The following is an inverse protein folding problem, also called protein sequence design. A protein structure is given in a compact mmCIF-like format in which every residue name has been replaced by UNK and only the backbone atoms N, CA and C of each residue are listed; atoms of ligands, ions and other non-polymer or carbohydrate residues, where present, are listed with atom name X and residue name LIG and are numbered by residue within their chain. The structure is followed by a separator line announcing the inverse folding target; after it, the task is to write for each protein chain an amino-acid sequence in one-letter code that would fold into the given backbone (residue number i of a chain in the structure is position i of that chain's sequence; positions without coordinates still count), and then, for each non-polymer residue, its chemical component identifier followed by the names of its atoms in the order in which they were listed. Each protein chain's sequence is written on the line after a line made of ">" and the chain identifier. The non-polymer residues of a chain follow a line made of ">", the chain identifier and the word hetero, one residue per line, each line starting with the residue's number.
data_IF_477707637736
#
_entry.id   IF_477707637736
#
_cell.length_a   1.000
_cell.length_b   1.000
_cell.length_c   1.000
_cell.angle_alpha   90.00
_cell.angle_beta   90.00
_cell.angle_gamma   90.00
#
_symmetry.space_group_name_H-M   'P 1'
#
loop_
_entity.id
_entity.type
_entity.pdbx_description
1 polymer ?
#
# COMPACT_ATOMS: atom_id res chain seq x y z
N UNK A 1 38.19 5.36 23.02
CA UNK A 1 36.79 4.80 23.35
C UNK A 1 35.76 4.93 22.65
N UNK A 2 36.01 4.53 21.31
CA UNK A 2 34.62 5.10 20.16
C UNK A 2 33.27 4.50 21.06
N UNK A 3 32.46 5.26 21.38
CA UNK A 3 30.84 5.45 21.80
C UNK A 3 30.47 4.36 21.12
N UNK A 4 29.37 3.68 22.28
CA UNK A 4 28.77 2.76 21.81
C UNK A 4 27.54 3.15 20.84
N UNK A 5 27.08 4.35 21.05
CA UNK A 5 26.24 5.17 20.54
C UNK A 5 26.23 4.81 18.41
N UNK A 6 27.88 5.19 18.53
CA UNK A 6 28.01 5.38 16.84
C UNK A 6 27.67 3.94 15.67
N UNK A 7 27.60 2.55 16.37
CA UNK A 7 27.29 1.30 15.76
C UNK A 7 26.27 0.68 15.54
N UNK A 8 24.96 1.53 16.43
CA UNK A 8 23.57 1.82 16.52
C UNK A 8 22.98 2.87 15.28
N UNK A 9 23.45 3.20 14.73
CA UNK A 9 23.01 4.52 13.59
C UNK A 9 23.60 3.35 12.23
N UNK A 10 24.33 2.68 12.60
CA UNK A 10 24.78 2.08 11.17
C UNK A 10 23.68 1.22 10.55
N UNK A 11 22.99 0.18 10.89
CA UNK A 11 21.95 -0.51 10.65
C UNK A 11 20.24 0.10 10.88
N UNK A 12 19.72 0.28 9.97
CA UNK A 12 18.54 0.62 10.17
C UNK A 12 17.36 -0.23 11.15
N UNK A 13 16.78 0.37 11.93
CA UNK A 13 15.93 -0.98 12.80
C UNK A 13 15.02 -1.00 12.14
N UNK A 14 14.32 -2.73 12.36
CA UNK A 14 13.30 -3.02 11.43
C UNK A 14 12.07 -2.19 11.73
N UNK A 15 11.61 -1.27 12.08
CA UNK A 15 10.71 -0.37 11.94
C UNK A 15 11.20 0.42 11.26
N UNK A 16 12.55 1.24 10.61
CA UNK A 16 12.59 2.27 9.94
C UNK A 16 12.65 1.36 8.14
N UNK A 17 12.97 0.19 8.07
CA UNK A 17 13.00 -0.50 6.84
C UNK A 17 11.42 -0.22 6.67
N UNK A 18 10.71 -1.37 7.62
CA UNK A 18 9.50 -1.25 7.30
C UNK A 18 8.65 0.35 6.68
N UNK A 19 9.00 1.65 7.33
CA UNK A 19 8.34 2.75 7.11
C UNK A 19 8.84 2.97 5.47
N UNK A 20 10.42 2.44 5.06
CA UNK A 20 10.41 2.56 3.78
C UNK A 20 10.59 2.03 2.80
N UNK A 21 10.36 1.02 3.36
CA UNK A 21 8.94 -0.06 2.29
C UNK A 21 7.26 0.52 2.10
N UNK A 22 7.14 0.65 3.40
CA UNK A 22 5.85 1.76 3.13
C UNK A 22 5.66 2.44 2.56
N UNK A 23 6.79 3.44 2.41
CA UNK A 23 6.85 4.70 1.49
C UNK A 23 6.98 4.27 0.33
N UNK A 24 7.67 3.57 -0.10
CA UNK A 24 7.84 2.95 -1.96
C UNK A 24 6.76 2.18 -2.15
N UNK A 25 5.72 1.20 -1.70
CA UNK A 25 4.85 0.54 -1.80
C UNK A 25 3.37 1.68 -2.25
N UNK A 26 3.44 2.14 -1.25
CA UNK A 26 2.28 3.36 -1.36
C UNK A 26 2.66 4.85 -2.05
N UNK A 27 3.63 5.45 -2.31
CA UNK A 27 4.08 6.32 -3.27
C UNK A 27 3.86 6.50 -4.51
N UNK A 28 3.10 5.77 -5.14
CA UNK A 28 2.68 5.96 -6.52
C UNK A 28 1.18 4.87 -6.55
N UNK A 29 0.70 4.74 -5.66
CA UNK A 29 -0.53 3.40 -6.05
C UNK A 29 -1.57 3.97 -6.83
N UNK A 30 -2.43 5.54 -6.77
CA UNK A 30 -3.49 5.74 -7.04
C UNK A 30 -2.86 6.39 -8.63
N UNK A 31 -1.79 6.45 -9.04
CA UNK A 31 -1.25 6.81 -9.93
C UNK A 31 -1.33 5.92 -11.19
N UNK A 32 -1.23 4.82 -10.61
CA UNK A 32 -1.20 3.19 -11.61
C UNK A 32 -2.45 3.27 -11.47
N UNK A 33 -2.99 3.24 -10.16
CA UNK A 33 -4.38 2.69 -10.64
C UNK A 33 -5.16 4.09 -11.43
N UNK A 34 -5.29 5.10 -11.59
CA UNK A 34 -6.01 6.14 -12.84
C UNK A 34 -5.34 5.57 -14.04
N UNK A 35 -4.52 5.26 -13.98
CA UNK A 35 -3.52 4.80 -15.31
C UNK A 35 -4.63 3.38 -16.37
N UNK A 36 -4.87 2.76 -15.67
CA UNK A 36 -5.70 1.40 -15.30
C UNK A 36 -6.75 1.87 -15.41
N UNK A 37 -7.76 2.60 -15.04
CA UNK A 37 -9.07 2.80 -14.47
C UNK A 37 -9.49 3.86 -15.74
N UNK A 38 -8.61 4.14 -16.41
CA UNK A 38 -8.66 5.56 -17.70
C UNK A 38 -9.56 6.78 -17.18
N UNK A 39 -8.13 7.58 -17.28
CA UNK A 39 -9.20 9.16 -16.68
C UNK A 39 -9.89 9.85 -17.11
N UNK A 40 -11.03 8.96 -18.19
CA UNK A 40 -12.47 9.62 -18.39
C UNK A 40 -13.43 8.84 -17.16
N UNK A 41 -13.40 8.29 -16.58
CA UNK A 41 -13.76 7.88 -15.64
C UNK A 41 -13.81 7.96 -14.46
N UNK A 42 -15.32 8.16 -13.68
CA UNK A 42 -15.16 8.95 -12.00
C UNK A 42 -14.22 8.62 -11.41
N UNK A 43 -13.46 9.51 -10.48
CA UNK A 43 -11.93 9.07 -9.44
C UNK A 43 -12.63 8.21 -8.85
N UNK A 44 -13.66 7.46 -8.08
CA UNK A 44 -14.19 6.33 -7.60
C UNK A 44 -13.62 4.85 -8.32
N UNK A 45 -13.66 5.04 -9.72
CA UNK A 45 -13.00 3.42 -10.23
C UNK A 45 -11.54 3.69 -9.47
N UNK A 46 -10.67 4.87 -9.89
CA UNK A 46 -9.75 4.33 -9.08
C UNK A 46 -9.05 4.07 -8.42
N UNK A 47 -10.05 4.86 -6.66
CA UNK A 47 -9.86 3.70 -6.07
C UNK A 47 -10.19 2.39 -5.81
N UNK A 48 -11.49 1.67 -6.52
CA UNK A 48 -11.66 0.56 -6.88
C UNK A 48 -10.40 -0.31 -7.56
N UNK A 49 -10.08 0.11 -8.14
CA UNK A 49 -8.24 -0.90 -8.82
C UNK A 49 -7.22 -0.60 -8.10
N UNK A 50 -6.75 0.28 -7.28
CA UNK A 50 -6.03 0.55 -6.37
C UNK A 50 -6.29 -0.13 -4.98
N UNK A 51 -7.01 -0.48 -4.38
CA UNK A 51 -7.54 -1.27 -3.47
C UNK A 51 -7.83 -2.84 -3.99
N UNK A 52 -8.46 -2.90 -5.14
CA UNK A 52 -8.54 -4.50 -5.65
C UNK A 52 -6.57 -4.74 -5.93
N UNK A 53 -6.09 -3.88 -6.21
CA UNK A 53 -4.88 -4.54 -6.53
C UNK A 53 -3.87 -4.71 -5.19
N UNK A 54 -4.04 -3.87 -4.23
CA UNK A 54 -3.58 -4.38 -2.77
C UNK A 54 -3.85 -5.58 -2.32
N UNK A 55 -5.54 -5.77 -2.20
CA UNK A 55 -5.61 -7.14 -1.90
C UNK A 55 -5.52 -8.27 -2.66
N UNK A 56 -5.60 -8.25 -4.48
CA UNK A 56 -5.00 -9.39 -4.95
C UNK A 56 -3.14 -9.70 -4.69
N UNK A 57 -2.76 -8.47 -4.15
CA UNK A 57 -0.90 -8.72 -3.96
C UNK A 57 -1.02 -9.37 -3.26
N UNK A 58 -1.90 -9.48 -1.87
CA UNK A 58 -1.53 -10.06 -0.45
C UNK A 58 -2.38 -11.74 -0.49
N UNK A 59 -2.96 -11.80 -1.64
CA UNK A 59 -3.30 -13.18 -2.14
C UNK A 59 -2.01 -14.23 -3.05
N UNK A 60 -1.89 -12.75 -4.07
CA UNK A 60 -0.72 -13.91 -4.54
C UNK A 60 0.79 -14.01 -4.32
N UNK A 61 1.30 -12.92 -3.12
CA UNK A 61 2.79 -13.49 -2.47
C UNK A 61 2.43 -13.43 -1.15
N UNK A 62 2.78 -14.24 -0.05
CA UNK A 62 2.70 -14.52 1.59
C UNK A 62 3.40 -13.70 1.97
N UNK A 63 4.71 -13.00 1.39
CA UNK A 63 5.68 -12.14 2.59
C UNK A 63 5.08 -11.13 1.71
N UNK A 64 4.36 -10.39 1.23
CA UNK A 64 3.70 -9.02 0.90
C UNK A 64 2.90 -9.16 1.81
N UNK A 65 1.42 -10.43 1.93
CA UNK A 65 0.86 -10.12 3.12
C UNK A 65 1.37 -9.81 4.69
N UNK A 66 2.28 -10.31 4.62
CA UNK A 66 2.57 -9.75 5.99
C UNK A 66 3.22 -8.74 5.78
N UNK A 67 4.06 -8.05 5.05
CA UNK A 67 4.43 -6.51 5.31
C UNK A 67 3.04 -6.16 5.28
N UNK A 68 1.98 -5.78 4.18
CA UNK A 68 1.16 -5.29 4.35
C UNK A 68 0.15 -5.06 5.60
N UNK A 69 -0.02 -6.41 6.08
CA UNK A 69 -0.49 -6.35 7.77
C UNK A 69 0.07 -5.59 8.53
N UNK A 70 1.65 -5.83 8.49
CA UNK A 70 2.73 -4.99 9.32
C UNK A 70 2.71 -3.67 9.57
N UNK A 71 2.36 -2.83 8.06
CA UNK A 71 2.62 -1.58 7.75
C UNK A 71 1.32 -0.96 8.48
N UNK A 72 0.07 -1.98 8.08
CA UNK A 72 -1.18 -1.32 8.67
C UNK A 72 -1.66 -0.98 10.04
N UNK A 73 -0.44 -1.93 10.93
CA UNK A 73 -0.24 -2.28 12.29
C UNK A 73 0.18 -1.39 13.46
N UNK A 74 1.56 -0.80 12.97
CA UNK A 74 2.28 -0.68 13.56
C UNK A 74 2.59 1.17 13.39
N UNK A 75 2.09 1.91 14.64
CA UNK A 75 1.96 2.90 14.75
C UNK A 75 2.26 3.91 13.57
N UNK A 76 3.86 4.31 12.94
CA UNK A 76 4.54 4.84 12.37
C UNK A 76 4.43 4.74 10.90
N UNK A 77 3.64 3.83 10.67
CA UNK A 77 3.37 3.39 8.99
C UNK A 77 2.15 3.43 8.74
N UNK A 78 1.43 3.03 9.89
CA UNK A 78 -0.17 3.20 9.69
C UNK A 78 -0.60 4.92 9.86
N UNK A 79 0.28 5.43 10.46
CA UNK A 79 -0.43 7.31 10.37
C UNK A 79 0.25 7.51 8.72
N UNK A 80 1.05 7.04 8.40
CA UNK A 80 2.09 7.40 6.84
C UNK A 80 1.05 7.02 5.98
N UNK A 81 0.30 6.06 5.76
CA UNK A 81 -0.34 5.44 5.26
C UNK A 81 -1.80 6.36 5.15
N UNK A 82 -1.90 6.66 6.70
CA UNK A 82 -3.36 7.13 6.95
C UNK A 82 -3.15 9.02 6.13
N UNK A 83 -2.50 9.48 6.27
CA UNK A 83 -2.17 10.97 6.22
C UNK A 83 -1.51 11.11 4.93
N UNK A 84 -1.13 10.15 4.30
CA UNK A 84 -0.59 10.14 2.28
C UNK A 84 -1.86 9.27 2.07
N UNK A 85 -3.13 8.77 2.21
CA UNK A 85 -4.22 8.66 1.58
C UNK A 85 -5.37 9.85 1.69
N UNK A 86 -5.48 10.58 2.43
CA UNK A 86 -6.20 11.39 3.11
C UNK A 86 -6.40 12.22 2.05
N UNK A 87 -5.60 12.86 1.13
CA UNK A 87 -5.48 13.44 0.15
C UNK A 87 -6.23 12.94 -0.97
N UNK A 88 -5.87 11.87 -0.98
CA UNK A 88 -6.69 10.75 -2.36
C UNK A 88 -8.18 11.14 -2.10
N UNK A 89 -8.35 10.59 -0.85
CA UNK A 89 -9.87 10.46 -0.59
C UNK A 89 -10.49 11.25 -1.08
N UNK A 90 -10.21 12.68 -0.35
CA UNK A 90 -10.61 13.67 -0.19
C UNK A 90 -11.28 14.25 -1.88
N UNK A 91 -9.81 14.10 -2.68
CA UNK A 91 -10.56 14.29 -4.20
C UNK A 91 -11.25 13.52 -4.69
N UNK A 92 -11.23 12.41 -4.52
CA UNK A 92 -11.87 10.92 -4.78
C UNK A 92 -13.69 11.37 -4.65
N UNK A 93 -13.80 11.15 -3.31
CA UNK A 93 -15.43 11.37 -2.87
C UNK A 93 -15.68 12.50 -2.34
N UNK A 94 -14.71 13.68 -2.17
CA UNK A 94 -15.44 15.08 -1.67
C UNK A 94 -16.65 15.55 -2.21
N UNK A 95 -17.17 15.33 -3.87
CA UNK A 95 -18.53 15.57 -4.10
C UNK A 95 -19.64 15.40 -3.27
N UNK A 96 -19.58 14.13 -2.02
CA UNK A 96 -20.16 13.45 -1.66
C UNK A 96 -20.56 14.18 -0.80
N UNK A 97 -19.47 14.69 0.33
CA UNK A 97 -18.75 15.62 1.29
C UNK A 97 -18.33 17.31 1.14
N UNK A 98 -19.88 18.19 0.73
CA UNK A 98 -18.96 19.06 0.47
C UNK A 98 -19.02 19.62 1.84
N UNK A 99 -19.07 19.63 2.75
CA UNK A 99 -18.84 20.59 3.65
C UNK A 99 -17.71 19.77 5.20
N UNK A 100 -17.59 18.60 4.26
CA UNK A 100 -16.18 17.97 5.13
C UNK A 100 -14.63 18.14 5.16
N UNK A 101 -13.79 18.48 6.26
CA UNK A 101 -12.23 18.88 6.07
C UNK A 101 -11.33 17.49 5.87
N UNK A 102 -10.10 18.00 6.18
CA UNK A 102 -9.48 16.70 5.73
C UNK A 102 -9.12 15.96 7.15
N UNK A 103 -9.55 16.43 7.96
CA UNK A 103 -10.01 15.85 9.36
C UNK A 103 -10.85 14.81 9.46
N UNK A 104 -12.17 14.68 8.47
CA UNK A 104 -13.15 14.09 8.56
C UNK A 104 -12.81 12.87 7.99
N UNK A 105 -11.91 13.01 6.66
CA UNK A 105 -11.20 12.27 5.61
C UNK A 105 -10.30 11.29 5.96
N UNK A 106 -9.78 11.76 7.10
CA UNK A 106 -8.53 11.12 7.94
C UNK A 106 -9.47 10.09 9.23
N UNK A 107 -10.24 10.86 9.53
CA UNK A 107 -11.22 9.54 10.46
C UNK A 107 -12.05 8.19 9.71
N UNK A 108 -12.96 8.76 8.53
CA UNK A 108 -13.10 7.68 7.87
C UNK A 108 -11.93 6.86 7.03
N UNK A 109 -10.85 7.36 6.61
CA UNK A 109 -9.41 6.37 6.60
C UNK A 109 -8.90 5.26 7.58
N UNK A 110 -9.42 5.47 8.76
CA UNK A 110 -8.70 5.05 10.02
C UNK A 110 -9.86 3.70 10.08
N UNK A 111 -11.35 4.20 9.88
CA UNK A 111 -12.16 2.79 9.82
C UNK A 111 -11.64 2.09 8.54
N UNK A 112 -11.63 2.43 7.19
CA UNK A 112 -11.72 1.69 5.61
C UNK A 112 -10.36 1.07 5.23
N UNK A 113 -9.17 1.88 6.30
CA UNK A 113 -7.90 1.24 6.54
C UNK A 113 -7.67 0.23 7.52
N UNK A 114 -8.77 0.13 8.39
CA UNK A 114 -9.02 -0.57 9.27
C UNK A 114 -9.53 -2.24 8.77
N UNK A 115 -10.34 -2.11 8.04
CA UNK A 115 -11.14 -2.78 6.71
C UNK A 115 -10.29 -3.30 6.08
N UNK A 116 -9.53 -2.90 5.75
CA UNK A 116 -8.36 -3.32 4.56
C UNK A 116 -7.23 -4.11 5.40
N UNK A 117 -6.52 -3.89 5.97
CA UNK A 117 -6.11 -5.01 7.01
C UNK A 117 -6.69 -6.41 7.22
N UNK A 118 -7.87 -5.96 7.39
CA UNK A 118 -9.10 -7.04 7.73
C UNK A 118 -8.53 -7.91 6.91
N UNK A 119 -9.57 -7.77 5.97
CA UNK A 119 -9.83 -8.39 4.59
C UNK A 119 -8.31 -8.85 3.97
N UNK A 120 -7.06 -8.02 4.25
CA UNK A 120 -5.79 -8.89 4.02
C UNK A 120 -5.39 -10.13 4.60
N UNK A 121 -5.42 -9.76 5.58
CA UNK A 121 -5.32 -10.77 7.00
C UNK A 121 -5.74 -12.13 6.53
N UNK A 122 -7.27 -12.31 6.02
CA UNK A 122 -7.90 -12.99 5.72
C UNK A 122 -7.80 -14.15 4.41
N UNK A 123 -7.05 -14.97 4.37
CA UNK A 123 -6.56 -15.63 3.32
C UNK A 123 -8.01 -16.53 2.54
N UNK A 124 -7.99 -16.08 1.04
CA UNK A 124 -9.05 -16.77 0.37
C UNK A 124 -9.30 -18.24 0.58
N UNK A 125 -10.12 -18.96 0.21
CA UNK A 125 -10.27 -20.19 0.07
C UNK A 125 -11.34 -20.60 -0.67
N UNK A 126 -11.81 -21.71 -1.08
CA UNK A 126 -12.98 -22.42 -1.52
C UNK A 126 -14.36 -21.42 -1.46
N UNK A 127 -14.53 -21.37 -0.43
CA UNK A 127 -15.79 -20.34 0.64
C UNK A 127 -15.68 -18.82 0.01
N UNK A 128 -14.35 -18.31 0.22
CA UNK A 128 -14.21 -16.89 0.09
C UNK A 128 -13.14 -16.77 -0.91
N UNK A 129 -13.64 -16.96 -2.12
CA UNK A 129 -12.69 -17.08 -3.00
C UNK A 129 -12.19 -15.12 -3.67
N UNK A 130 -11.21 -14.69 -4.51
CA UNK A 130 -11.00 -13.44 -4.24
C UNK A 130 -11.87 -12.80 -4.91
N UNK A 131 -12.33 -12.86 -6.05
CA UNK A 131 -13.57 -11.93 -6.55
C UNK A 131 -14.89 -12.07 -5.38
N UNK A 132 -15.17 -12.98 -4.37
CA UNK A 132 -16.15 -12.42 -3.37
C UNK A 132 -15.50 -11.68 -2.17
N UNK A 133 -13.90 -11.57 -2.17
CA UNK A 133 -13.30 -10.41 -1.27
C UNK A 133 -13.18 -9.07 -1.85
N UNK A 134 -13.07 -9.16 -2.61
CA UNK A 134 -12.73 -8.10 -3.42
C UNK A 134 -14.26 -6.85 -3.71
N UNK A 135 -15.24 -7.97 -4.24
CA UNK A 135 -16.70 -7.09 -3.97
C UNK A 135 -17.26 -6.87 -2.69
N UNK A 136 -17.25 -7.93 -1.68
CA UNK A 136 -17.18 -7.59 -0.35
C UNK A 136 -16.78 -6.35 0.74
N UNK A 137 -15.46 -6.56 0.08
CA UNK A 137 -14.12 -4.93 0.99
C UNK A 137 -15.04 -3.76 0.01
N UNK A 138 -15.27 -3.84 -1.22
CA UNK A 138 -15.27 -2.51 -2.12
C UNK A 138 -16.65 -2.31 -1.51
N UNK A 139 -17.53 -2.78 -1.61
CA UNK A 139 -19.32 -2.57 -1.19
C UNK A 139 -19.32 -2.41 -0.03
N UNK A 140 -18.09 -2.67 1.11
CA UNK A 140 -18.35 -1.93 2.56
C UNK A 140 -17.45 -0.72 2.53
N UNK A 141 -16.56 -0.55 1.86
CA UNK A 141 -15.51 0.81 2.18
C UNK A 141 -16.41 2.01 1.00
N UNK A 142 -16.60 1.90 -0.27
CA UNK A 142 -17.35 2.80 -0.77
C UNK A 142 -18.42 3.62 0.04
N UNK A 143 -19.43 2.29 0.83
CA UNK A 143 -20.28 2.77 1.79
C UNK A 143 -20.07 3.86 2.87
N UNK A 144 -18.86 3.92 3.55
CA UNK A 144 -18.02 4.83 4.43
C UNK A 144 -17.84 5.74 3.91
N UNK A 145 -17.54 5.68 2.30
CA UNK A 145 -17.86 7.25 1.21
C UNK A 145 -18.76 7.61 0.96
N UNK A 146 -20.30 6.99 1.61
CA UNK A 146 -21.39 7.40 0.58
C UNK A 146 -21.52 7.46 -0.40
N UNK A 147 -21.31 6.29 -1.15
CA UNK A 147 -21.14 6.53 -2.87
C UNK A 147 -22.30 5.95 -3.22
N UNK A 148 -22.99 6.36 -3.89
CA UNK A 148 -24.36 6.45 -4.57
C UNK A 148 -24.65 4.70 -5.09
N UNK A 149 -25.40 4.44 -4.48
CA UNK A 149 -25.43 2.25 -4.42
C UNK A 149 -25.77 2.03 -5.81
N UNK A 150 -26.14 2.45 -7.17
CA UNK A 150 -26.10 2.68 -8.62
C UNK A 150 -24.53 2.50 -9.01
N UNK A 151 -23.78 3.74 -8.57
CA UNK A 151 -22.14 3.86 -8.77
C UNK A 151 -21.61 2.88 -8.02
N UNK A 152 -21.66 2.37 -7.02
CA UNK A 152 -21.22 1.39 -6.26
C UNK A 152 -21.12 0.52 -7.51
N UNK A 153 -22.92 -0.19 -7.60
CA UNK A 153 -22.64 -1.48 -8.13
C UNK A 153 -21.94 -1.40 -9.77
N UNK A 154 -22.07 -0.26 -10.50
CA UNK A 154 -21.40 -0.14 -11.86
C UNK A 154 -19.90 -0.44 -11.34
N UNK A 155 -19.39 0.84 -10.20
CA UNK A 155 -17.51 0.44 -9.61
C UNK A 155 -17.13 -1.10 -9.61
N UNK A 156 -18.19 -2.19 -8.67
CA UNK A 156 -17.95 -3.27 -8.36
C UNK A 156 -17.92 -4.04 -9.79
N UNK A 157 -19.56 -4.06 -11.01
CA UNK A 157 -19.14 -4.57 -11.84
C UNK A 157 -17.73 -4.37 -12.69
N UNK A 158 -17.26 -3.04 -13.22
CA UNK A 158 -16.26 -2.95 -13.27
C UNK A 158 -15.05 -3.79 -12.86
N UNK A 159 -14.80 -3.34 -11.70
CA UNK A 159 -13.42 -4.47 -11.01
C UNK A 159 -13.45 -5.99 -11.65
N UNK A 160 -14.93 -6.24 -11.19
CA UNK A 160 -15.40 -7.83 -11.70
C UNK A 160 -14.95 -8.29 -12.72
N UNK A 161 -14.74 -7.67 -13.93
CA UNK A 161 -14.18 -7.67 -15.17
C UNK A 161 -12.62 -7.43 -15.86
N UNK A 162 -11.83 -6.82 -14.81
CA UNK A 162 -10.92 -6.89 -15.21
C UNK A 162 -10.16 -8.37 -14.95
N UNK A 163 -8.96 -8.32 -15.46
CA UNK A 163 -8.29 -9.14 -15.32
C UNK A 163 -6.85 -8.54 -13.93
N UNK A 164 -7.55 -8.75 -12.95
CA UNK A 164 -7.18 -8.03 -11.99
C UNK A 164 -5.52 -8.91 -11.59
N UNK A 165 -5.68 -9.77 -11.52
CA UNK A 165 -4.70 -11.53 -11.16
C UNK A 165 -3.41 -10.44 -11.76
N UNK A 166 -3.51 -10.79 -13.46
CA UNK A 166 -2.59 -10.45 -13.73
C UNK A 166 -2.47 -8.58 -13.98
N UNK A 167 -3.08 -7.64 -13.50
CA UNK A 167 -2.78 -6.69 -13.31
C UNK A 167 -2.02 -6.65 -12.47
N UNK A 168 -2.33 -7.24 -10.65
CA UNK A 168 -1.65 -7.37 -9.63
C UNK A 168 0.16 -8.00 -9.96
N UNK A 169 -0.03 -8.73 -10.62
CA UNK A 169 1.58 -9.94 -10.96
C UNK A 169 2.23 -8.68 -11.62
N UNK A 170 2.05 -8.17 -12.64
CA UNK A 170 2.70 -7.40 -13.03
C UNK A 170 3.21 -6.03 -12.19
N UNK A 171 2.16 -5.52 -11.43
CA UNK A 171 2.63 -4.05 -10.06
C UNK A 171 3.36 -4.79 -9.25
N UNK A 172 3.05 -6.46 -8.95
CA UNK A 172 4.31 -6.74 -7.79
C UNK A 172 5.89 -7.03 -8.66
N UNK A 173 5.85 -7.43 -9.84
CA UNK A 173 7.17 -7.41 -10.57
C UNK A 173 7.67 -5.81 -10.35
N UNK A 174 6.82 -4.93 -11.17
CA UNK A 174 7.99 -3.82 -10.43
C UNK A 174 8.08 -3.12 -9.05
N UNK A 175 7.46 -3.60 -8.37
CA UNK A 175 7.45 -3.66 -6.83
C UNK A 175 8.87 -3.81 -6.23
N UNK A 176 9.08 -5.50 -6.72
CA UNK A 176 9.74 -5.92 -6.26
C UNK A 176 11.86 -5.29 -7.75
N UNK A 177 11.44 -5.19 -8.59
CA UNK A 177 11.99 -4.51 -9.09
C UNK A 177 12.73 -3.22 -8.43
N UNK A 178 11.82 -2.21 -7.84
CA UNK A 178 12.14 -1.07 -7.53
C UNK A 178 13.05 -1.15 -5.99
N UNK A 179 12.46 -2.40 -5.26
CA UNK A 179 12.62 -2.57 -4.17
C UNK A 179 14.68 -2.91 -4.27
N UNK A 180 14.29 -4.13 -5.24
CA UNK A 180 15.80 -4.78 -5.22
C UNK A 180 16.84 -3.26 -5.96
N UNK A 181 16.77 -2.32 -6.93
CA UNK A 181 17.53 -1.45 -6.90
C UNK A 181 17.57 -0.84 -6.09
N UNK A 182 16.32 0.04 -4.98
CA UNK A 182 16.57 0.43 -3.29
C UNK A 182 17.58 0.44 -2.57
N UNK A 183 17.34 -1.15 -2.59
CA UNK A 183 18.29 -1.88 -1.49
C UNK A 183 19.31 -2.06 -2.19
N UNK A 184 20.17 -2.76 -3.54
CA UNK A 184 21.35 -2.98 -3.66
C UNK A 184 22.61 -1.70 -3.62
N UNK A 185 22.01 -0.29 -4.13
CA UNK A 185 22.50 0.87 -4.09
C UNK A 185 22.94 0.91 -2.23
N UNK A 186 21.89 0.83 -1.46
CA UNK A 186 22.18 0.75 0.21
C UNK A 186 22.98 -0.37 0.21
N UNK A 187 24.01 -1.20 -0.25
CA UNK A 187 24.66 -2.43 0.47
C UNK A 187 25.77 -2.23 -0.33
N UNK A 188 25.77 -1.41 -1.56
CA UNK A 188 26.90 -0.74 -2.32
C UNK A 188 27.97 0.43 -1.13
N UNK A 189 27.06 0.89 -0.23
CA UNK A 189 27.35 1.98 0.43
C UNK A 189 27.79 1.16 1.69
N UNK A 190 27.36 0.24 1.97
CA UNK A 190 27.92 -0.64 2.94
C UNK A 190 29.00 -1.16 2.97
N UNK A 191 29.21 -1.72 2.20
CA UNK A 191 30.77 -2.44 1.85
C UNK A 191 31.96 -2.05 1.20
N UNK A 192 32.00 -0.14 1.02
CA UNK A 192 33.27 0.57 0.87
C UNK A 192 34.09 0.65 2.05
N UNK A 193 33.81 0.14 3.08
CA UNK A 193 34.47 0.98 4.38
C UNK A 193 35.42 0.08 5.43
N UNK A 194 35.27 -1.45 4.49
CA UNK A 194 36.48 -2.58 5.54
C UNK A 194 37.34 -2.96 4.68
N UNK A 195 37.88 -1.98 3.77
CA UNK A 195 39.14 -2.62 3.28
C UNK A 195 40.05 -1.38 3.32
N UNK A 196 40.69 -1.21 4.45
CA UNK A 196 41.99 -0.47 4.56
C UNK A 196 41.75 -0.24 5.85
N UNK A 197 42.87 -1.59 6.68
CA UNK A 197 44.17 -1.22 7.78
C UNK A 197 44.47 -2.65 8.06
N UNK A 198 44.98 -3.27 7.26
CA UNK A 198 46.47 -4.16 7.80
C UNK A 198 47.18 -4.10 6.71
N UNK A 199 48.13 -3.30 6.96
CA UNK A 199 49.68 -3.59 6.60
C UNK A 199 50.89 -2.37 6.76
N UNK A 200 51.42 -2.47 7.86
CA UNK A 200 52.70 -1.68 8.19
C UNK A 200 53.15 -1.61 9.22
N UNK A 201 53.64 -2.55 9.93
CA UNK A 201 54.56 -2.27 10.71
C UNK A 201 55.64 -3.44 10.84
N UNK A 202 57.02 -3.00 9.85
CA UNK A 202 58.04 -3.43 10.10
C UNK A 202 59.30 -2.54 10.33
#
# INVERSE_FOLDING_TARGET
>A
GVARGSYLNLFPTKDRVLLDLTETMFGGQFGMARSIADTKLPPVYAYAVETAIQLTLTELNENLREIYIEAYSLPETSEYIYLHTTAELKQIFGEHFPDDTESDFYEMEIGTAGLMRSYMARKCDIHFPLERKLSRFLTAAMRVYRVPEDELEQTVRFVERLDIRSIAERVMHTLFQTLAMHYDFSLQEIEAPLISETEETT
#
